data_IF_657893880635
#
_entry.id   IF_657893880635
#
_cell.length_a   1.000
_cell.length_b   1.000
_cell.length_c   1.000
_cell.angle_alpha   90.00
_cell.angle_beta   90.00
_cell.angle_gamma   90.00
#
_symmetry.space_group_name_H-M   'P 1'
#
loop_
_entity.id
_entity.type
_entity.pdbx_description
1 polymer ?
#
# COMPACT_ATOMS: atom_id res chain seq x y z
N UNK A 1 18.28 41.18 16.55
CA UNK A 1 18.47 40.77 15.68
C UNK A 1 19.08 38.79 15.71
N UNK A 2 18.10 38.29 15.67
CA UNK A 2 18.47 36.50 15.44
C UNK A 2 17.50 35.46 15.18
N UNK A 3 15.80 35.95 15.01
CA UNK A 3 15.11 35.16 14.63
C UNK A 3 15.56 34.61 13.02
N UNK A 4 15.47 35.75 12.52
CA UNK A 4 15.82 35.59 10.35
C UNK A 4 17.37 34.41 10.04
N UNK A 5 18.16 34.88 10.83
CA UNK A 5 19.30 34.08 10.46
C UNK A 5 19.33 32.64 10.83
N UNK A 6 18.65 32.28 12.10
CA UNK A 6 18.38 30.93 12.43
C UNK A 6 17.41 30.20 11.70
N UNK A 7 16.48 30.96 11.33
CA UNK A 7 15.18 30.37 10.87
C UNK A 7 16.60 29.80 9.29
N UNK A 8 17.07 31.00 8.32
CA UNK A 8 18.00 30.64 7.52
C UNK A 8 18.68 29.56 7.32
N UNK A 9 19.69 29.64 8.39
CA UNK A 9 19.97 28.48 8.53
C UNK A 9 19.43 27.33 8.66
N UNK A 10 18.90 26.98 9.16
CA UNK A 10 17.93 25.87 9.74
C UNK A 10 16.80 25.06 8.00
N UNK A 11 16.69 25.86 7.37
CA UNK A 11 15.87 25.20 5.84
C UNK A 11 17.44 25.33 5.15
N UNK A 12 18.68 25.93 5.42
CA UNK A 12 19.92 25.07 4.47
C UNK A 12 20.04 24.11 4.71
N UNK A 13 20.26 23.74 6.89
CA UNK A 13 20.14 22.17 7.17
C UNK A 13 19.45 21.48 6.54
N UNK A 14 17.87 21.85 6.13
CA UNK A 14 16.79 20.85 5.82
C UNK A 14 17.04 20.86 4.59
N UNK A 15 17.54 21.71 3.41
CA UNK A 15 17.52 21.22 2.19
C UNK A 15 18.79 20.78 2.08
N UNK A 16 19.77 20.44 2.62
CA UNK A 16 20.88 19.49 2.65
C UNK A 16 20.55 18.24 3.05
N UNK A 17 19.72 17.88 4.00
CA UNK A 17 19.38 16.73 4.29
C UNK A 17 18.71 15.75 3.13
N UNK A 18 19.00 14.54 2.86
CA UNK A 18 18.71 13.94 1.81
C UNK A 18 17.67 13.44 1.67
N UNK A 19 16.69 13.25 0.19
CA UNK A 19 15.29 13.42 0.42
C UNK A 19 14.14 12.32 1.17
N UNK A 20 15.19 11.13 1.54
CA UNK A 20 14.92 9.87 1.88
C UNK A 20 14.68 10.23 3.72
N UNK A 21 15.43 11.43 4.12
CA UNK A 21 15.58 11.28 5.08
C UNK A 21 14.31 11.24 6.20
N UNK A 22 13.74 10.68 7.39
CA UNK A 22 12.52 10.93 8.23
C UNK A 22 12.82 12.55 8.83
N UNK A 23 13.79 12.92 9.39
CA UNK A 23 13.64 14.54 9.99
C UNK A 23 13.28 15.40 8.90
N UNK A 24 13.89 15.37 7.85
CA UNK A 24 13.70 16.46 6.24
C UNK A 24 12.08 16.08 5.89
N UNK A 25 11.34 14.59 6.01
CA UNK A 25 9.81 14.66 5.85
C UNK A 25 9.08 15.06 7.28
N UNK A 26 9.50 14.70 8.64
CA UNK A 26 8.86 15.19 9.45
C UNK A 26 8.42 16.86 9.57
N UNK A 27 9.80 17.32 9.38
CA UNK A 27 10.15 18.71 9.41
C UNK A 27 9.12 19.45 7.89
N UNK A 28 9.20 18.80 6.76
CA UNK A 28 8.34 19.58 5.73
C UNK A 28 6.95 19.66 6.01
N UNK A 29 5.99 18.22 7.07
CA UNK A 29 4.87 17.84 7.22
C UNK A 29 4.43 19.34 8.35
N UNK A 30 5.23 19.92 9.09
CA UNK A 30 4.81 20.57 10.27
C UNK A 30 5.18 21.79 9.60
N UNK A 31 6.18 21.85 8.71
CA UNK A 31 6.41 23.56 7.77
C UNK A 31 5.17 23.79 6.88
N UNK A 32 4.32 22.79 6.01
CA UNK A 32 3.27 22.94 5.65
C UNK A 32 2.20 23.62 6.59
N UNK A 33 1.75 22.85 7.59
CA UNK A 33 0.86 23.54 8.64
C UNK A 33 1.42 25.22 9.23
N UNK A 34 2.57 25.47 9.00
CA UNK A 34 3.13 26.84 9.30
C UNK A 34 2.75 27.98 8.00
N UNK A 35 2.87 27.43 6.95
CA UNK A 35 2.92 27.89 5.43
C UNK A 35 1.45 28.30 5.50
N UNK A 36 0.76 27.40 5.35
CA UNK A 36 -1.15 27.24 5.43
C UNK A 36 -1.05 28.55 6.64
N UNK A 37 -0.78 28.79 7.61
CA UNK A 37 -1.30 29.89 9.14
C UNK A 37 -0.64 31.09 8.47
N UNK A 38 0.63 31.25 8.05
CA UNK A 38 1.15 32.25 6.78
C UNK A 38 0.30 32.89 6.11
N UNK A 39 0.12 32.14 5.44
CA UNK A 39 -1.06 32.46 3.94
C UNK A 39 -2.55 33.09 4.49
N UNK A 40 -2.96 32.79 5.18
CA UNK A 40 -3.93 32.83 6.22
C UNK A 40 -4.13 34.92 6.23
N UNK A 41 -2.09 34.95 6.80
CA UNK A 41 -1.90 36.19 7.59
C UNK A 41 -2.11 37.40 6.70
N UNK A 42 -2.65 38.27 6.30
CA UNK A 42 -2.75 39.71 5.33
C UNK A 42 -1.26 40.03 5.52
N UNK A 43 -0.69 40.49 6.77
CA UNK A 43 0.33 41.22 7.12
C UNK A 43 2.12 40.36 6.52
N UNK A 44 2.33 39.69 5.80
CA UNK A 44 3.08 38.98 5.44
C UNK A 44 4.40 39.81 5.60
N UNK A 45 5.45 39.94 6.52
CA UNK A 45 6.91 40.18 6.60
C UNK A 45 7.84 39.62 5.46
N UNK A 46 8.67 40.10 5.05
CA UNK A 46 9.93 39.87 4.53
C UNK A 46 10.46 38.69 4.42
N UNK A 47 10.50 38.51 5.68
CA UNK A 47 11.24 37.03 6.23
C UNK A 47 9.98 35.59 5.55
N UNK A 48 8.59 35.91 5.85
CA UNK A 48 7.70 35.09 5.64
C UNK A 48 7.59 34.68 4.17
N UNK A 49 8.17 35.89 3.57
CA UNK A 49 8.01 35.90 2.06
C UNK A 49 9.01 35.05 1.40
N UNK A 50 10.00 34.63 2.15
CA UNK A 50 11.58 34.19 1.95
C UNK A 50 10.99 32.67 2.24
N UNK A 51 10.30 32.49 3.24
CA UNK A 51 10.21 30.92 3.99
C UNK A 51 9.44 30.31 2.48
N UNK A 52 8.04 30.83 2.30
CA UNK A 52 7.63 30.27 1.76
C UNK A 52 7.74 30.10 0.01
N UNK A 53 9.10 31.04 -0.71
CA UNK A 53 9.61 30.63 -1.72
C UNK A 53 10.46 29.72 -1.53
N UNK A 54 11.05 29.15 -0.36
CA UNK A 54 11.92 28.41 -0.54
C UNK A 54 11.19 27.29 -0.23
N UNK A 55 10.54 27.19 1.15
CA UNK A 55 9.90 25.57 1.42
C UNK A 55 8.48 25.14 0.67
N UNK A 56 7.81 26.10 -0.26
CA UNK A 56 6.89 25.43 -1.00
C UNK A 56 7.19 24.48 -2.17
N UNK A 57 8.37 24.59 -3.06
CA UNK A 57 8.64 23.95 -4.24
C UNK A 57 8.93 22.68 -3.43
N UNK A 58 9.80 22.97 -2.02
CA UNK A 58 10.23 21.37 -1.55
C UNK A 58 8.36 20.44 -0.95
N UNK A 59 7.83 21.25 -0.40
CA UNK A 59 6.87 20.19 -0.02
C UNK A 59 6.52 20.12 -1.54
N UNK A 60 5.57 20.63 -1.94
CA UNK A 60 4.85 20.60 -3.14
C UNK A 60 5.63 19.57 -3.95
N UNK A 61 6.98 19.03 -4.27
CA UNK A 61 8.26 18.08 -4.86
C UNK A 61 7.95 16.81 -4.37
N UNK A 62 7.83 16.70 -2.57
CA UNK A 62 7.10 15.46 -1.71
C UNK A 62 5.66 14.89 -1.70
N UNK A 63 5.15 15.90 -1.75
CA UNK A 63 3.75 15.17 -2.04
C UNK A 63 3.13 14.94 -3.65
N UNK A 64 4.14 15.18 -4.73
CA UNK A 64 4.22 14.81 -5.71
C UNK A 64 4.93 13.21 -5.51
N UNK A 65 5.79 13.30 -4.99
CA UNK A 65 6.52 11.99 -5.06
C UNK A 65 5.62 10.95 -4.07
N UNK A 66 5.10 11.13 -2.65
CA UNK A 66 4.25 10.82 -1.83
C UNK A 66 3.02 10.22 -2.56
N UNK A 67 2.41 10.93 -3.39
CA UNK A 67 1.15 10.59 -4.42
C UNK A 67 1.44 9.59 -5.39
N UNK A 68 2.96 9.83 -6.17
CA UNK A 68 3.35 8.64 -7.50
C UNK A 68 3.51 7.30 -6.22
N UNK A 69 4.21 7.14 -5.17
CA UNK A 69 4.08 6.23 -4.57
C UNK A 69 2.72 5.36 -4.28
N UNK A 70 2.09 6.22 -3.51
CA UNK A 70 0.36 6.12 -3.22
C UNK A 70 -0.02 5.33 -4.36
N UNK A 71 -0.05 6.10 -5.49
CA UNK A 71 -1.10 4.98 -6.43
C UNK A 71 0.18 4.22 -7.05
N UNK A 72 1.17 3.80 -6.69
CA UNK A 72 1.55 2.66 -7.31
C UNK A 72 1.83 1.51 -6.34
N UNK A 73 1.15 1.49 -5.15
CA UNK A 73 1.42 0.37 -4.55
C UNK A 73 -0.08 0.41 -4.19
N UNK A 74 -0.82 0.97 -4.05
CA UNK A 74 -2.47 1.07 -4.64
C UNK A 74 -3.13 0.58 -5.13
N UNK A 75 -2.31 0.72 -6.57
CA UNK A 75 -2.05 -0.36 -8.12
C UNK A 75 -1.86 -1.70 -7.69
N UNK A 76 -0.63 -1.56 -7.35
CA UNK A 76 -0.15 -3.05 -6.89
C UNK A 76 -1.09 -4.27 -5.90
N UNK A 77 -1.39 -3.44 -5.01
CA UNK A 77 -2.45 -4.38 -4.21
C UNK A 77 -3.52 -4.67 -4.76
N UNK A 78 -4.30 -3.55 -5.41
CA UNK A 78 -5.34 -3.72 -5.79
C UNK A 78 -5.49 -4.88 -7.35
N UNK A 79 -4.28 -4.71 -7.85
CA UNK A 79 -3.84 -5.90 -8.84
C UNK A 79 -3.65 -7.50 -8.24
N UNK A 80 -3.12 -6.94 -7.54
CA UNK A 80 -2.60 -8.51 -6.62
C UNK A 80 -4.23 -9.14 -5.93
N UNK A 81 -4.65 -8.16 -5.36
CA UNK A 81 -6.06 -8.66 -4.40
C UNK A 81 -7.16 -9.44 -5.76
N UNK A 82 -6.87 -8.18 -7.02
CA UNK A 82 -7.90 -8.58 -8.39
C UNK A 82 -7.64 -10.07 -8.49
N UNK A 83 -6.44 -10.50 -8.65
CA UNK A 83 -5.78 -11.63 -9.09
C UNK A 83 -5.83 -12.46 -7.98
N UNK A 84 -5.96 -12.96 -6.95
CA UNK A 84 -6.16 -13.51 -5.97
C UNK A 84 -7.77 -14.18 -5.81
N UNK A 85 -8.90 -12.63 -6.05
CA UNK A 85 -10.72 -13.30 -6.12
C UNK A 85 -10.56 -13.56 -6.92
N UNK A 86 -10.53 -13.03 -8.45
CA UNK A 86 -10.78 -14.27 -9.47
C UNK A 86 -10.19 -15.53 -9.47
N UNK A 87 -8.86 -15.69 -9.30
CA UNK A 87 -8.51 -16.81 -8.89
C UNK A 87 -9.46 -17.82 -8.09
N UNK A 88 -9.95 -17.43 -6.80
CA UNK A 88 -10.65 -17.77 -5.98
C UNK A 88 -12.20 -18.32 -6.41
N UNK A 89 -12.47 -17.16 -7.68
CA UNK A 89 -13.96 -17.31 -8.41
C UNK A 89 -13.48 -18.56 -9.50
N UNK A 90 -12.90 -18.78 -9.95
CA UNK A 90 -12.42 -19.67 -10.83
C UNK A 90 -12.60 -21.09 -9.96
N UNK A 91 -11.73 -21.29 -9.04
CA UNK A 91 -12.55 -22.62 -7.94
C UNK A 91 -13.39 -23.11 -7.77
N UNK A 92 -13.74 -22.03 -7.63
CA UNK A 92 -15.06 -22.31 -6.69
C UNK A 92 -16.08 -22.72 -8.35
N UNK A 93 -15.84 -21.97 -9.53
CA UNK A 93 -16.45 -22.40 -10.63
C UNK A 93 -16.46 -23.95 -10.86
N UNK A 94 -14.88 -24.44 -10.96
CA UNK A 94 -14.64 -25.62 -11.34
C UNK A 94 -15.56 -26.59 -10.53
N UNK A 95 -15.27 -26.17 -8.79
CA UNK A 95 -16.16 -26.86 -7.97
C UNK A 95 -17.52 -27.16 -8.35
N UNK A 96 -17.99 -26.44 -8.46
CA UNK A 96 -19.68 -26.06 -8.79
C UNK A 96 -19.68 -26.91 -10.29
N UNK A 97 -19.11 -27.04 -11.17
CA UNK A 97 -18.63 -27.43 -12.31
C UNK A 97 -19.20 -29.10 -11.97
N UNK A 98 -17.75 -29.24 -11.39
CA UNK A 98 -17.92 -31.02 -11.04
C UNK A 98 -18.44 -31.18 -9.69
N UNK A 99 -18.85 -30.51 -9.13
CA UNK A 99 -19.95 -31.53 -7.83
C UNK A 99 -20.80 -31.01 -7.61
N UNK A 100 -21.06 -29.97 -8.06
CA UNK A 100 -22.71 -29.06 -7.81
C UNK A 100 -22.98 -27.80 -7.56
N UNK A 101 -23.21 -28.43 -5.64
CA UNK A 101 -22.95 -27.25 -4.87
C UNK A 101 -21.88 -27.25 -4.07
N UNK A 102 -21.27 -26.06 -3.99
CA UNK A 102 -19.91 -25.79 -2.77
C UNK A 102 -20.86 -26.16 -1.20
N UNK A 103 -20.76 -26.84 -0.56
CA UNK A 103 -20.97 -26.95 0.87
C UNK A 103 -19.24 -26.81 2.16
N UNK A 104 -19.74 -26.41 3.10
CA UNK A 104 -19.00 -25.88 4.34
C UNK A 104 -17.30 -26.97 3.86
N UNK A 105 -17.66 -28.27 3.65
CA UNK A 105 -16.64 -29.04 3.16
C UNK A 105 -15.53 -28.48 2.09
N UNK A 106 -16.02 -28.27 0.75
CA UNK A 106 -15.26 -28.10 -0.36
C UNK A 106 -14.91 -26.18 -0.20
N UNK A 107 -15.33 -25.16 0.51
CA UNK A 107 -15.26 -24.40 0.69
C UNK A 107 -14.09 -24.08 1.70
N UNK A 108 -13.95 -24.77 2.35
CA UNK A 108 -12.66 -25.46 3.38
C UNK A 108 -11.63 -25.28 2.53
N UNK A 109 -11.68 -26.26 1.45
CA UNK A 109 -10.37 -25.95 0.68
C UNK A 109 -9.38 -25.18 -0.27
N UNK A 110 -10.65 -23.87 -0.31
CA UNK A 110 -10.00 -22.99 -1.48
C UNK A 110 -9.54 -21.84 -1.21
N UNK A 111 -9.38 -22.07 0.33
CA UNK A 111 -8.33 -20.74 0.61
C UNK A 111 -7.15 -21.48 1.14
N UNK A 112 -6.70 -23.09 1.34
CA UNK A 112 -5.56 -23.73 0.73
C UNK A 112 -4.96 -24.01 -0.07
N UNK A 113 -5.72 -23.67 -1.25
CA UNK A 113 -5.44 -24.13 -2.56
C UNK A 113 -4.85 -22.82 -3.58
N UNK A 114 -5.20 -21.52 -2.84
CA UNK A 114 -4.76 -20.65 -3.24
C UNK A 114 -3.40 -20.40 -3.29
N UNK A 115 -2.67 -21.07 -2.16
CA UNK A 115 -1.14 -21.29 -2.28
C UNK A 115 -0.88 -22.35 -3.35
N UNK A 116 -1.28 -23.08 -4.45
CA UNK A 116 -0.46 -23.26 -5.01
C UNK A 116 -0.26 -22.94 -6.23
N UNK A 117 0.03 -23.45 -7.31
CA UNK A 117 0.40 -22.63 -8.84
C UNK A 117 -0.75 -23.31 -9.94
N UNK A 118 -1.27 -22.29 -10.67
CA UNK A 118 -2.83 -22.78 -11.37
C UNK A 118 -1.94 -23.81 -11.53
N UNK A 119 -1.05 -24.48 -12.81
CA UNK A 119 -0.29 -25.13 -13.23
C UNK A 119 -0.68 -26.71 -12.47
N UNK A 120 0.15 -26.41 -11.44
CA UNK A 120 -0.41 -27.74 -10.45
C UNK A 120 -2.01 -27.77 -9.71
N UNK A 121 -2.69 -26.65 -9.12
CA UNK A 121 -3.71 -26.91 -8.94
C UNK A 121 -5.04 -27.51 -10.20
N UNK A 122 -5.15 -26.92 -11.08
CA UNK A 122 -6.43 -27.01 -12.45
C UNK A 122 -6.22 -28.79 -12.14
N UNK A 123 -5.05 -28.92 -13.02
CA UNK A 123 -5.48 -30.63 -13.04
C UNK A 123 -5.82 -31.65 -11.41
N UNK A 124 -5.12 -31.20 -10.20
CA UNK A 124 -5.92 -31.30 -9.08
C UNK A 124 -7.49 -31.87 -8.65
N UNK A 125 -8.03 -30.64 -9.36
CA UNK A 125 -9.49 -30.38 -9.07
C UNK A 125 -10.04 -30.84 -10.34
N UNK A 126 -9.78 -31.32 -11.76
CA UNK A 126 -9.97 -31.43 -12.46
C UNK A 126 -10.06 -33.22 -12.59
N UNK A 127 -9.45 -33.88 -12.00
CA UNK A 127 -8.82 -35.12 -11.89
C UNK A 127 -9.50 -36.02 -10.77
N UNK A 128 -9.16 -35.55 -9.53
CA UNK A 128 -9.38 -36.17 -7.78
C UNK A 128 -10.82 -35.95 -7.85
N UNK A 129 -11.08 -36.98 -7.48
CA UNK A 129 -12.15 -37.52 -6.45
C UNK A 129 -12.69 -36.10 -5.52
N UNK A 130 -13.65 -35.63 -5.43
CA UNK A 130 -14.04 -34.78 -4.29
C UNK A 130 -13.66 -35.34 -2.46
N UNK A 131 -13.73 -36.69 -2.12
CA UNK A 131 -12.78 -37.34 -1.00
C UNK A 131 -11.36 -36.54 -0.94
N UNK A 132 -10.79 -37.40 -2.48
CA UNK A 132 -9.48 -37.18 -2.55
C UNK A 132 -8.80 -35.54 -2.31
N UNK A 133 -10.01 -35.23 -3.21
CA UNK A 133 -9.73 -33.11 -2.65
C UNK A 133 -9.57 -32.86 -1.25
N UNK A 134 -10.56 -33.03 -0.40
CA UNK A 134 -11.01 -32.81 0.76
C UNK A 134 -9.71 -33.59 1.74
N UNK A 135 -9.41 -35.28 1.70
CA UNK A 135 -8.11 -35.69 2.55
C UNK A 135 -6.89 -34.50 2.09
N UNK A 136 -6.68 -34.26 0.98
CA UNK A 136 -5.28 -33.42 0.44
C UNK A 136 -5.50 -32.26 1.01
N UNK A 137 -6.18 -31.43 0.93
CA UNK A 137 -6.67 -29.92 1.46
C UNK A 137 -7.29 -29.65 2.66
N UNK A 138 -8.14 -30.85 3.34
CA UNK A 138 -8.16 -30.90 4.71
C UNK A 138 -7.43 -31.57 5.69
N UNK A 139 -6.91 -32.61 5.24
CA UNK A 139 -5.90 -33.27 6.18
C UNK A 139 -4.96 -32.29 6.28
N UNK A 140 -4.06 -31.67 5.76
CA UNK A 140 -3.19 -30.68 6.11
C UNK A 140 -3.37 -29.47 7.09
N UNK A 141 -4.02 -29.18 7.16
CA UNK A 141 -5.12 -28.20 8.57
C UNK A 141 -4.80 -28.56 10.12
N UNK A 142 -4.52 -29.77 10.05
CA UNK A 142 -4.49 -30.28 11.42
C UNK A 142 -3.31 -30.36 12.18
N UNK A 143 -2.13 -30.16 11.68
CA UNK A 143 -0.73 -30.27 11.87
C UNK A 143 0.05 -28.35 11.79
N UNK A 144 -0.53 -27.43 12.87
CA UNK A 144 -0.18 -26.66 12.84
C UNK A 144 -0.10 -25.86 14.28
N UNK A 145 -0.22 -26.27 16.02
CA UNK A 145 -0.31 -25.81 16.66
C UNK A 145 1.16 -25.66 17.65
#
# INVERSE_FOLDING_TARGET
MGRGRVQSTAIDELEALPADNLFRSNALLLLADLLSNIEVNQNLESEDRELIMRLSPLFSQRLEEATKQGMQQGMQQGMQQGMREERREQIENILKVRFGTIDNQLEAIIEPSLSLLPAELVPLLLQLSRDELLARFVGQNGTQN
#
